data_IF_509061637299
#
_entry.id   IF_509061637299
#
_cell.length_a   1.000
_cell.length_b   1.000
_cell.length_c   1.000
_cell.angle_alpha   90.00
_cell.angle_beta   90.00
_cell.angle_gamma   90.00
#
_symmetry.space_group_name_H-M   'P 1'
#
loop_
_entity.id
_entity.type
_entity.pdbx_description
1 polymer ?
#
# COMPACT_ATOMS: atom_id res chain seq x y z
N UNK A 1 8.69 20.86 31.96
CA UNK A 1 7.67 21.08 30.80
C UNK A 1 6.92 20.38 30.10
N UNK A 2 7.49 19.18 30.13
CA UNK A 2 7.15 17.85 28.95
C UNK A 2 5.85 16.67 29.58
N UNK A 3 5.37 17.06 31.09
CA UNK A 3 4.74 16.11 31.68
C UNK A 3 2.55 16.45 31.37
N UNK A 4 2.48 17.65 31.68
CA UNK A 4 0.89 17.67 31.40
C UNK A 4 -0.15 17.60 30.30
N UNK A 5 0.87 17.32 29.26
CA UNK A 5 0.41 17.47 27.86
C UNK A 5 -0.23 15.77 27.65
N UNK A 6 0.16 14.99 28.76
CA UNK A 6 -0.11 13.05 28.53
C UNK A 6 -1.21 12.91 28.29
N UNK A 7 -2.21 13.59 29.71
CA UNK A 7 -2.88 13.00 30.22
C UNK A 7 -4.88 13.14 29.36
N UNK A 8 -4.90 14.44 28.99
CA UNK A 8 -6.23 14.97 28.28
C UNK A 8 -6.72 14.00 26.99
N UNK A 9 -5.31 13.37 26.22
CA UNK A 9 -5.14 12.48 25.06
C UNK A 9 -5.91 11.15 25.38
N UNK A 10 -6.43 10.55 26.81
CA UNK A 10 -7.19 8.86 26.80
C UNK A 10 -8.44 9.14 26.62
N UNK A 11 -9.07 10.47 26.41
CA UNK A 11 -10.71 10.29 26.66
C UNK A 11 -11.03 9.83 24.78
N UNK A 12 -10.22 10.74 23.78
CA UNK A 12 -10.78 10.60 22.41
C UNK A 12 -10.23 9.18 22.11
N UNK A 13 -9.50 8.29 22.37
CA UNK A 13 -9.18 7.51 22.75
C UNK A 13 -10.08 6.07 22.36
N UNK A 14 -11.21 6.25 23.56
CA UNK A 14 -12.13 4.83 23.28
C UNK A 14 -13.23 5.34 22.15
N UNK A 15 -13.61 6.25 21.64
CA UNK A 15 -14.68 6.81 20.74
C UNK A 15 -14.20 5.97 19.40
N UNK A 16 -12.72 6.37 19.08
CA UNK A 16 -12.44 5.95 17.98
C UNK A 16 -12.14 4.21 17.79
N UNK A 17 -11.83 3.73 18.67
CA UNK A 17 -12.06 1.96 18.91
C UNK A 17 -13.00 1.38 18.05
N UNK A 18 -14.31 2.11 18.26
CA UNK A 18 -15.13 1.49 17.94
C UNK A 18 -15.99 1.11 16.59
N UNK A 19 -15.14 2.88 15.82
CA UNK A 19 -15.11 2.87 14.56
C UNK A 19 -14.89 2.19 13.70
N UNK A 20 -13.80 0.99 14.32
CA UNK A 20 -12.78 0.78 14.03
C UNK A 20 -12.99 -1.17 13.42
N UNK A 21 -13.83 -1.21 14.00
CA UNK A 21 -14.09 -2.47 13.66
C UNK A 21 -14.95 -3.58 12.81
N UNK A 22 -15.59 -2.46 11.77
CA UNK A 22 -16.53 -2.78 10.68
C UNK A 22 -15.39 -3.64 9.61
N UNK A 23 -14.44 -2.68 9.61
CA UNK A 23 -13.85 -2.76 8.35
C UNK A 23 -12.93 -4.49 7.26
N UNK A 24 -13.44 -5.18 7.98
CA UNK A 24 -13.24 -6.57 7.59
C UNK A 24 -13.10 -7.41 6.58
N UNK A 25 -13.56 -6.98 5.65
CA UNK A 25 -13.85 -7.54 3.79
C UNK A 25 -12.58 -8.37 3.20
N UNK A 26 -11.94 -9.41 3.97
CA UNK A 26 -10.56 -10.48 3.81
C UNK A 26 -10.25 -10.54 1.96
N UNK A 27 -10.00 -9.48 1.69
CA UNK A 27 -9.70 -10.21 0.29
C UNK A 27 -8.54 -12.00 0.27
N UNK A 28 -8.64 -12.38 -1.17
CA UNK A 28 -8.72 -13.83 -0.96
C UNK A 28 -6.88 -13.55 -1.25
N UNK A 29 -6.18 -14.40 -0.24
CA UNK A 29 -5.07 -14.51 -0.45
C UNK A 29 -4.15 -14.51 -1.52
N UNK A 30 -3.45 -13.65 -2.45
CA UNK A 30 -2.94 -14.23 -3.89
C UNK A 30 -1.93 -15.32 -4.02
N UNK A 31 -2.01 -16.54 -4.48
CA UNK A 31 -0.96 -17.26 -4.37
C UNK A 31 -0.55 -17.08 -5.80
N UNK A 32 1.37 -16.75 -5.81
CA UNK A 32 2.17 -16.64 -6.89
C UNK A 32 2.43 -18.06 -7.20
N UNK A 33 2.06 -18.33 -9.00
CA UNK A 33 2.70 -19.39 -9.21
C UNK A 33 4.36 -19.60 -8.95
N UNK A 34 4.43 -21.20 -9.25
CA UNK A 34 6.21 -21.49 -9.09
C UNK A 34 6.50 -22.36 -9.90
N UNK A 35 7.91 -22.19 -10.23
CA UNK A 35 8.52 -23.39 -10.99
C UNK A 35 8.80 -24.56 -10.62
N UNK A 36 8.87 -25.76 -11.08
CA UNK A 36 9.01 -27.14 -10.66
C UNK A 36 10.18 -26.85 -9.84
N UNK A 37 11.29 -25.92 -9.74
CA UNK A 37 12.62 -25.96 -8.43
C UNK A 37 11.86 -24.53 -7.28
N UNK A 38 10.33 -24.73 -7.49
CA UNK A 38 9.96 -23.69 -6.22
C UNK A 38 10.14 -22.03 -6.15
N UNK A 39 10.77 -21.37 -7.54
CA UNK A 39 10.77 -20.07 -7.82
C UNK A 39 9.85 -19.22 -8.06
N UNK A 40 9.64 -18.01 -7.77
CA UNK A 40 7.86 -17.34 -8.54
C UNK A 40 8.51 -17.64 -10.03
N UNK A 41 7.42 -17.84 -10.85
CA UNK A 41 7.43 -17.94 -12.10
C UNK A 41 7.22 -16.55 -12.68
N UNK A 42 7.79 -15.96 -13.45
CA UNK A 42 7.76 -14.62 -14.02
C UNK A 42 7.86 -14.61 -15.69
N UNK A 43 7.42 -16.12 -16.40
CA UNK A 43 7.35 -16.17 -17.63
C UNK A 43 6.03 -15.23 -17.80
N UNK A 44 5.93 -15.28 -19.22
CA UNK A 44 5.05 -14.17 -20.04
C UNK A 44 5.53 -13.19 -20.54
N UNK A 45 4.69 -12.54 -21.17
CA UNK A 45 4.81 -11.40 -22.41
C UNK A 45 4.75 -9.80 -21.44
N UNK A 46 5.58 -9.18 -21.33
CA UNK A 46 5.65 -8.11 -20.77
C UNK A 46 6.54 -7.14 -21.71
N UNK A 47 5.24 -5.94 -21.42
CA UNK A 47 5.14 -4.86 -22.36
C UNK A 47 6.37 -3.61 -21.58
N UNK A 48 7.57 -2.79 -22.93
CA UNK A 48 7.58 -1.85 -22.03
C UNK A 48 7.15 -0.60 -22.10
N UNK A 49 5.71 -0.30 -22.23
CA UNK A 49 5.43 1.08 -23.02
C UNK A 49 5.24 2.05 -21.67
N UNK A 50 6.24 2.93 -22.19
CA UNK A 50 6.19 4.17 -21.08
C UNK A 50 4.88 4.94 -21.82
N UNK A 51 4.54 6.08 -20.65
CA UNK A 51 3.44 6.73 -20.76
C UNK A 51 4.36 8.22 -20.93
N UNK A 52 5.48 8.34 -20.28
CA UNK A 52 6.48 9.41 -20.00
C UNK A 52 7.38 9.27 -21.07
N UNK A 53 7.74 10.40 -22.20
CA UNK A 53 8.89 10.33 -23.06
C UNK A 53 10.16 10.61 -21.93
N UNK A 54 11.21 9.93 -22.81
CA UNK A 54 12.28 9.76 -21.76
C UNK A 54 13.29 11.19 -22.18
N UNK A 55 12.28 12.48 -22.90
CA UNK A 55 13.17 13.56 -23.12
C UNK A 55 12.02 14.65 -22.58
N UNK A 56 12.44 15.94 -22.68
CA UNK A 56 11.54 16.83 -22.31
C UNK A 56 11.15 17.49 -23.33
N UNK A 57 9.57 17.25 -23.48
CA UNK A 57 9.08 17.79 -24.88
C UNK A 57 8.82 19.27 -25.23
N UNK A 58 9.06 19.68 -26.22
CA UNK A 58 10.16 20.62 -26.88
C UNK A 58 8.78 22.49 -26.56
N UNK A 59 7.73 21.65 -26.01
CA UNK A 59 6.77 22.69 -25.61
C UNK A 59 6.45 23.08 -24.60
N UNK A 60 7.78 22.39 -23.40
CA UNK A 60 7.66 22.96 -22.14
C UNK A 60 9.21 23.20 -22.11
N UNK A 61 9.48 23.86 -23.09
CA UNK A 61 11.07 24.46 -22.96
C UNK A 61 10.86 26.43 -23.14
#
# INVERSE_FOLDING_TARGET
MKMSIIKTSTLGIVLTVTLLSLGSLSAQDYVVPRTVDGQPDLQGLWTNDTITPMERPASLE
#
